data_IF_273192792217
#
_entry.id   IF_273192792217
#
_cell.length_a   1.000
_cell.length_b   1.000
_cell.length_c   1.000
_cell.angle_alpha   90.00
_cell.angle_beta   90.00
_cell.angle_gamma   90.00
#
_symmetry.space_group_name_H-M   'P 1'
#
loop_
_entity.id
_entity.type
_entity.pdbx_description
1 polymer ?
#
# COMPACT_ATOMS: atom_id res chain seq x y z
N UNK A 1 -5.25 18.80 6.81
CA UNK A 1 -4.57 18.01 6.98
C UNK A 1 -5.25 16.34 7.09
N UNK A 2 -4.94 15.23 5.92
CA UNK A 2 -6.42 14.95 6.30
C UNK A 2 -6.03 13.66 7.08
N UNK A 3 -7.37 12.81 7.56
CA UNK A 3 -7.72 11.77 8.69
C UNK A 3 -7.32 10.21 7.60
N UNK A 4 -6.42 10.01 6.80
CA UNK A 4 -6.45 9.05 6.25
C UNK A 4 -4.96 8.50 6.17
N UNK A 5 -4.38 8.28 7.55
CA UNK A 5 -3.61 7.03 8.17
C UNK A 5 -4.05 6.21 8.93
N UNK A 6 -3.64 4.80 8.87
CA UNK A 6 -4.64 3.46 8.61
C UNK A 6 -3.06 2.56 9.23
N UNK A 7 -3.74 2.20 10.57
CA UNK A 7 -2.45 1.08 11.21
C UNK A 7 -2.12 1.58 12.61
N UNK A 8 -1.06 1.05 13.14
CA UNK A 8 -0.77 1.11 13.95
C UNK A 8 -0.79 0.13 14.83
N UNK A 9 -1.36 0.82 16.36
CA UNK A 9 -1.91 -0.31 17.07
C UNK A 9 -3.45 0.05 17.58
N UNK A 10 -3.83 -1.05 17.34
CA UNK A 10 -5.62 -2.04 18.17
C UNK A 10 -5.96 -0.61 19.66
N UNK A 11 -6.72 -1.36 19.66
CA UNK A 11 -7.63 -1.07 21.17
C UNK A 11 -6.47 -1.80 22.84
N UNK A 12 -6.31 -3.03 22.08
CA UNK A 12 -5.45 -3.79 22.94
C UNK A 12 -3.98 -3.67 22.96
N UNK A 13 -3.66 -2.71 22.13
CA UNK A 13 -1.67 -2.61 21.81
C UNK A 13 -1.26 -3.76 20.92
N UNK A 14 -2.46 -4.49 20.09
CA UNK A 14 -1.50 -5.38 19.07
C UNK A 14 -1.41 -4.65 17.84
N UNK A 15 0.12 -4.74 17.09
CA UNK A 15 -0.12 -4.45 15.77
C UNK A 15 -1.35 -4.46 14.72
N UNK A 16 -1.52 -3.49 14.46
CA UNK A 16 -2.78 -3.70 13.44
C UNK A 16 -1.78 -4.33 11.95
N UNK A 17 -2.52 -5.20 10.89
CA UNK A 17 -1.93 -5.80 9.86
C UNK A 17 -2.34 -4.64 8.58
N UNK A 18 -1.73 -4.37 7.73
CA UNK A 18 -2.13 -3.77 6.76
C UNK A 18 -1.30 -4.28 5.33
N UNK A 19 -2.77 -4.47 4.47
CA UNK A 19 -1.95 -4.93 3.27
C UNK A 19 -1.99 -3.93 2.33
N UNK A 20 -0.93 -4.16 1.93
CA UNK A 20 -0.75 -3.16 0.47
C UNK A 20 -0.58 -3.96 -1.21
N UNK A 21 -1.02 -3.02 -2.10
CA UNK A 21 -1.10 -3.59 -3.16
C UNK A 21 -0.90 -2.50 -4.12
N UNK A 22 -0.74 -2.90 -5.35
CA UNK A 22 -0.40 -1.76 -6.88
C UNK A 22 -1.24 -2.66 -7.88
N UNK A 23 -2.23 -1.43 -8.27
CA UNK A 23 -2.91 -1.84 -9.78
C UNK A 23 -2.99 -0.88 -10.47
N UNK A 24 -2.87 -1.35 -11.77
CA UNK A 24 -2.83 -0.61 -12.59
C UNK A 24 -3.86 -0.56 -14.01
N UNK A 25 -5.10 1.05 -13.58
CA UNK A 25 -6.38 1.15 -14.36
C UNK A 25 -5.70 1.60 -15.89
N UNK A 26 -6.23 0.73 -16.59
CA UNK A 26 -5.85 0.79 -18.24
C UNK A 26 -7.49 0.84 -18.94
N UNK A 27 -8.25 1.59 -19.62
CA UNK A 27 -8.85 1.41 -20.81
C UNK A 27 -8.57 0.01 -21.65
N UNK A 28 -9.06 -0.96 -21.66
CA UNK A 28 -9.16 -2.03 -22.46
C UNK A 28 -9.56 -1.93 -23.96
N UNK A 29 -8.75 -1.22 -25.28
CA UNK A 29 -9.01 -1.23 -26.72
C UNK A 29 -9.32 -2.59 -27.14
N UNK A 30 -10.64 -2.76 -26.97
CA UNK A 30 -11.51 -3.52 -28.02
C UNK A 30 -10.88 -5.10 -28.51
N UNK A 31 -10.43 -6.03 -27.79
CA UNK A 31 -9.71 -7.31 -28.17
C UNK A 31 -8.30 -7.35 -29.14
N UNK A 32 -7.61 -6.63 -29.91
CA UNK A 32 -6.76 -6.74 -30.23
C UNK A 32 -5.62 -5.35 -29.78
N UNK A 33 -4.24 -5.67 -29.87
CA UNK A 33 -3.09 -4.42 -29.74
C UNK A 33 -2.98 -4.25 -28.56
N UNK A 34 -1.82 -3.11 -28.37
CA UNK A 34 -0.92 -3.22 -27.41
C UNK A 34 -1.58 -2.46 -26.19
N UNK A 35 -1.04 -2.37 -24.92
CA UNK A 35 -0.92 -1.96 -23.85
C UNK A 35 -1.73 -0.73 -23.46
N UNK A 36 -2.83 -0.18 -22.60
CA UNK A 36 -3.48 0.72 -22.46
C UNK A 36 -2.38 2.01 -21.74
N UNK A 37 -2.31 3.05 -21.92
CA UNK A 37 -2.41 4.71 -21.29
C UNK A 37 -2.91 4.30 -20.15
N UNK A 38 -2.46 4.00 -18.88
CA UNK A 38 -3.01 3.81 -17.77
C UNK A 38 -2.41 4.26 -16.55
N UNK A 39 -2.96 4.68 -15.56
CA UNK A 39 -2.48 4.77 -14.22
C UNK A 39 -2.12 4.06 -13.53
N UNK A 40 -1.62 4.26 -12.67
CA UNK A 40 -0.79 3.02 -11.19
C UNK A 40 -1.57 3.67 -10.00
N UNK A 41 -1.96 2.62 -9.47
CA UNK A 41 -3.09 3.15 -7.78
C UNK A 41 -2.09 2.01 -6.77
N UNK A 42 -1.87 2.71 -6.21
CA UNK A 42 -1.31 1.60 -4.58
C UNK A 42 -2.12 2.51 -3.65
N UNK A 43 -2.78 1.01 -3.04
CA UNK A 43 -4.15 1.03 -2.02
C UNK A 43 -3.27 0.06 -1.00
N UNK A 44 -3.65 0.85 0.51
CA UNK A 44 -3.74 -0.37 1.47
C UNK A 44 -4.95 -0.11 2.44
N UNK A 45 -5.20 -1.70 2.64
CA UNK A 45 -6.57 -1.66 3.78
C UNK A 45 -5.99 -2.46 5.13
N UNK A 46 -6.80 -2.37 6.21
CA UNK A 46 -6.17 -2.63 7.68
C UNK A 46 -7.02 -4.23 7.29
N UNK A 47 -6.87 -5.27 8.18
CA UNK A 47 -7.39 -6.59 8.41
C UNK A 47 -7.96 -6.22 9.79
N UNK A 48 -8.44 -5.36 9.92
CA UNK A 48 -9.91 -4.49 10.83
C UNK A 48 -11.53 -4.81 10.71
N UNK A 49 -12.34 -4.96 11.55
CA UNK A 49 -13.29 -5.08 11.36
C UNK A 49 -13.93 -3.76 10.33
N UNK A 50 -13.57 -2.77 10.17
CA UNK A 50 -13.56 -1.15 9.62
C UNK A 50 -13.56 -1.41 8.75
N UNK A 51 -12.05 -1.73 8.15
CA UNK A 51 -11.29 -2.06 6.80
C UNK A 51 -10.77 -0.49 6.53
N UNK A 52 -10.46 0.34 7.18
CA UNK A 52 -9.85 1.77 6.94
C UNK A 52 -9.01 1.24 5.50
N UNK A 53 -8.81 2.19 4.81
CA UNK A 53 -8.10 1.96 3.71
C UNK A 53 -7.90 3.38 2.90
N UNK A 54 -6.67 3.25 2.32
CA UNK A 54 -6.39 4.33 0.97
C UNK A 54 -6.23 3.98 -0.14
N UNK A 55 -6.03 4.98 -1.14
CA UNK A 55 -5.83 4.68 -2.48
C UNK A 55 -5.52 5.61 -3.55
N UNK A 56 -4.31 5.69 -3.69
CA UNK A 56 -3.54 6.71 -4.42
C UNK A 56 -3.28 6.55 -5.59
N UNK A 57 -3.58 7.66 -6.48
CA UNK A 57 -3.08 7.51 -7.80
C UNK A 57 -1.08 7.85 -8.26
N UNK A 58 -0.32 7.23 -8.59
CA UNK A 58 1.19 7.38 -8.61
C UNK A 58 1.56 7.27 -9.89
N UNK A 59 2.37 8.21 -10.13
CA UNK A 59 3.25 7.99 -11.55
C UNK A 59 3.55 6.87 -12.04
N UNK A 60 4.15 6.12 -10.95
CA UNK A 60 4.62 4.95 -11.23
C UNK A 60 4.97 3.55 -10.15
N UNK A 61 5.45 2.46 -10.41
CA UNK A 61 5.51 1.26 -9.46
C UNK A 61 6.54 1.46 -8.56
N UNK A 62 7.84 2.04 -8.86
CA UNK A 62 9.14 2.11 -8.53
C UNK A 62 9.30 2.26 -6.72
N UNK A 63 10.33 1.38 -6.29
CA UNK A 63 10.09 1.15 -4.85
C UNK A 63 10.30 2.09 -4.02
N UNK A 64 10.48 3.12 -4.99
CA UNK A 64 11.08 4.49 -3.86
C UNK A 64 9.44 5.23 -3.96
N UNK A 65 8.82 5.27 -4.65
CA UNK A 65 7.30 5.87 -4.82
C UNK A 65 6.64 5.09 -4.04
N UNK A 66 6.31 3.59 -3.70
CA UNK A 66 5.72 2.45 -2.70
C UNK A 66 6.18 3.01 -1.01
N UNK A 67 7.74 3.10 -1.26
CA UNK A 67 7.99 3.77 0.26
C UNK A 67 7.69 4.71 0.81
N UNK A 68 7.94 5.99 -0.22
CA UNK A 68 6.61 7.21 0.04
C UNK A 68 5.83 6.79 0.37
N UNK A 69 4.40 5.98 -0.40
CA UNK A 69 3.12 6.04 0.21
C UNK A 69 3.27 5.33 1.20
N UNK A 70 4.02 4.28 1.56
CA UNK A 70 4.12 3.48 2.61
C UNK A 70 4.53 4.50 4.28
N UNK A 71 5.81 5.60 4.28
CA UNK A 71 5.48 6.25 5.03
C UNK A 71 4.71 7.39 5.35
N UNK A 72 3.79 7.72 4.04
CA UNK A 72 2.45 9.12 4.37
C UNK A 72 1.22 8.43 4.74
N UNK A 73 1.46 7.02 4.62
CA UNK A 73 -0.23 6.64 4.73
C UNK A 73 -0.65 5.11 6.00
N UNK A 74 0.57 4.90 6.41
CA UNK A 74 0.82 3.75 7.14
C UNK A 74 1.52 4.12 8.75
N UNK A 75 0.69 4.05 9.67
CA UNK A 75 1.57 4.49 10.76
C UNK A 75 2.52 3.53 11.44
N UNK A 76 3.42 4.12 11.93
CA UNK A 76 4.47 3.28 12.66
C UNK A 76 3.83 2.16 13.70
N UNK A 77 4.84 0.62 14.11
CA UNK A 77 4.22 -0.25 14.54
C UNK A 77 3.29 -0.85 13.83
N UNK A 78 3.07 -0.69 12.43
CA UNK A 78 2.19 -1.85 11.58
C UNK A 78 2.74 -2.78 11.47
N UNK A 79 2.33 -3.84 11.10
CA UNK A 79 2.56 -4.98 10.54
C UNK A 79 1.88 -5.08 8.85
N UNK A 80 2.88 -5.13 8.24
CA UNK A 80 2.59 -4.69 6.66
C UNK A 80 2.99 -6.06 5.99
N UNK A 81 1.66 -6.33 5.02
CA UNK A 81 1.48 -7.60 4.26
C UNK A 81 1.51 -7.08 2.76
N UNK A 82 2.72 -7.38 1.97
CA UNK A 82 3.17 -7.18 0.60
C UNK A 82 2.83 -8.80 0.34
N UNK A 83 3.41 -8.88 -1.29
CA UNK A 83 3.39 -9.60 -1.95
C UNK A 83 5.04 -10.34 -1.94
N UNK A 84 5.99 -10.24 -1.26
CA UNK A 84 7.30 -10.03 -1.12
C UNK A 84 8.13 -9.87 -1.94
N UNK A 85 7.72 -8.67 -2.95
CA UNK A 85 8.62 -7.81 -3.85
C UNK A 85 10.00 -7.18 -3.08
N UNK A 86 10.79 -7.51 -3.47
CA UNK A 86 12.35 -7.19 -2.84
C UNK A 86 12.26 -4.79 -2.91
N UNK A 87 11.42 -4.68 -3.63
CA UNK A 87 11.20 -3.32 -3.04
C UNK A 87 11.03 -3.02 -1.72
N UNK A 88 10.61 -3.81 -1.05
CA UNK A 88 10.08 -3.43 -0.15
C UNK A 88 10.98 -3.67 1.38
N UNK A 89 12.28 -4.33 1.07
CA UNK A 89 13.17 -4.34 2.41
C UNK A 89 13.50 -2.94 3.30
N UNK A 90 13.19 -2.49 2.63
CA UNK A 90 13.21 -0.99 3.82
C UNK A 90 12.36 -0.95 3.95
N UNK A 91 11.12 -1.30 4.33
CA UNK A 91 10.14 -1.18 5.64
C UNK A 91 9.98 -1.39 7.20
N UNK A 92 11.46 -2.29 7.17
CA UNK A 92 12.07 -2.49 8.19
C UNK A 92 12.51 -1.19 9.04
N UNK A 93 13.04 -1.02 8.27
CA UNK A 93 14.14 -0.05 9.14
C UNK A 93 13.91 1.53 9.01
N UNK A 94 11.68 1.59 8.85
CA UNK A 94 11.20 2.77 8.69
C UNK A 94 9.81 2.32 10.20
N UNK A 95 10.33 1.34 11.11
CA UNK A 95 9.56 1.59 12.38
C UNK A 95 8.47 0.27 12.09
N UNK A 96 8.17 -0.70 10.73
CA UNK A 96 6.88 -1.33 10.75
C UNK A 96 7.66 -2.59 10.31
N UNK A 97 6.67 -3.68 10.79
CA UNK A 97 7.08 -5.41 10.27
C UNK A 97 6.55 -5.42 9.13
N UNK A 98 7.77 -6.12 8.54
CA UNK A 98 7.02 -7.21 7.16
C UNK A 98 6.95 -8.35 7.29
N UNK A 99 5.75 -8.83 6.81
CA UNK A 99 5.20 -9.89 6.49
C UNK A 99 4.63 -10.37 5.55
N UNK A 100 4.82 -11.64 5.13
CA UNK A 100 4.42 -12.38 3.96
C UNK A 100 2.90 -13.18 4.28
#
# INVERSE_FOLDING_TARGET
MTDCHIGGYDKNGSSIIVEIDELKFGKRKRFRGHHVEGVWVVGGVERTPHRHCFMVVVPDRSARTLLSMIEEFVLPATTVHTDCWAGYNLIESMGRELAH
#
